data_IF_839443445704
#
_entry.id   IF_839443445704
#
_cell.length_a   1.000
_cell.length_b   1.000
_cell.length_c   1.000
_cell.angle_alpha   90.00
_cell.angle_beta   90.00
_cell.angle_gamma   90.00
#
_symmetry.space_group_name_H-M   'P 1'
#
loop_
_entity.id
_entity.type
_entity.pdbx_description
1 polymer ?
#
# COMPACT_ATOMS: atom_id res chain seq x y z
N UNK A 1 -28.75 9.07 -31.19
CA UNK A 1 -27.50 10.51 -30.25
C UNK A 1 -27.20 9.68 -29.10
N UNK A 2 -26.15 8.40 -29.17
CA UNK A 2 -25.87 7.61 -28.22
C UNK A 2 -24.87 7.89 -27.86
N UNK A 3 -24.81 8.35 -26.22
CA UNK A 3 -24.12 9.12 -25.52
C UNK A 3 -22.47 8.95 -25.83
N UNK A 4 -21.74 9.43 -26.53
CA UNK A 4 -20.32 9.24 -27.08
C UNK A 4 -19.16 9.82 -25.45
N UNK A 5 -20.07 9.90 -24.08
CA UNK A 5 -19.15 10.36 -22.94
C UNK A 5 -18.44 9.56 -22.49
N UNK A 6 -18.97 7.81 -22.40
CA UNK A 6 -18.44 6.54 -21.59
C UNK A 6 -17.44 5.64 -21.93
N UNK A 7 -16.27 6.21 -23.13
CA UNK A 7 -15.62 5.15 -23.54
C UNK A 7 -13.94 5.51 -23.16
N UNK A 8 -13.82 6.31 -22.14
CA UNK A 8 -12.10 7.10 -21.44
C UNK A 8 -12.28 6.39 -20.26
N UNK A 9 -10.85 6.33 -19.86
CA UNK A 9 -10.26 6.02 -18.39
C UNK A 9 -10.82 7.19 -17.48
N UNK A 10 -11.71 6.87 -16.07
CA UNK A 10 -11.51 7.78 -15.10
C UNK A 10 -10.53 8.49 -14.68
N UNK A 11 -9.44 7.41 -14.28
CA UNK A 11 -8.16 7.84 -13.80
C UNK A 11 -7.51 8.53 -14.43
N UNK A 12 -7.60 8.26 -15.82
CA UNK A 12 -5.96 9.39 -16.37
C UNK A 12 -6.21 9.72 -17.82
N UNK A 13 -7.73 9.92 -17.83
CA UNK A 13 -8.69 10.33 -19.03
C UNK A 13 -8.52 9.35 -20.45
N UNK A 14 -8.09 8.66 -20.79
CA UNK A 14 -7.27 8.07 -21.70
C UNK A 14 -8.61 7.06 -22.58
N UNK A 15 -8.75 7.85 -23.45
CA UNK A 15 -9.73 7.10 -24.31
C UNK A 15 -9.66 5.86 -25.17
N UNK A 16 -10.71 5.40 -25.57
CA UNK A 16 -10.66 4.03 -26.16
C UNK A 16 -10.56 4.07 -27.71
N UNK A 17 -10.44 4.98 -28.07
CA UNK A 17 -9.92 5.65 -29.62
C UNK A 17 -7.96 6.12 -29.52
N UNK A 18 -7.96 6.70 -28.63
CA UNK A 18 -6.47 6.63 -28.19
C UNK A 18 -5.54 5.54 -28.13
N UNK A 19 -6.25 4.35 -27.24
CA UNK A 19 -5.95 3.06 -27.25
C UNK A 19 -5.62 2.47 -28.47
N UNK A 20 -6.96 2.47 -29.53
CA UNK A 20 -6.92 1.77 -30.88
C UNK A 20 -6.12 2.41 -31.58
N UNK A 21 -5.26 3.55 -31.67
CA UNK A 21 -4.57 4.37 -32.50
C UNK A 21 -2.61 4.14 -31.75
N UNK A 22 -2.72 3.16 -30.26
CA UNK A 22 -1.42 3.44 -30.56
C UNK A 22 -1.29 1.85 -30.06
N UNK A 23 -0.10 1.69 -29.98
CA UNK A 23 0.87 -0.06 -29.46
C UNK A 23 1.00 0.09 -28.08
N UNK A 24 1.02 1.14 -27.14
CA UNK A 24 1.20 1.68 -26.26
C UNK A 24 0.94 0.77 -25.11
N UNK A 25 1.11 0.06 -24.01
CA UNK A 25 0.92 -0.85 -23.22
C UNK A 25 1.51 -0.49 -22.10
N UNK A 26 0.49 0.22 -20.44
CA UNK A 26 1.21 1.25 -20.26
C UNK A 26 1.84 0.04 -18.53
N UNK A 27 3.23 0.04 -18.14
CA UNK A 27 3.50 -0.46 -17.33
C UNK A 27 3.37 0.26 -15.68
N UNK A 28 1.87 1.17 -15.86
CA UNK A 28 2.14 1.83 -14.50
C UNK A 28 0.42 1.75 -14.36
N UNK A 29 -0.17 0.75 -13.70
CA UNK A 29 -0.93 -0.16 -13.76
C UNK A 29 -1.82 0.49 -12.32
N UNK A 30 -3.01 0.98 -12.04
CA UNK A 30 -3.65 0.69 -11.07
C UNK A 30 -4.02 -0.63 -10.20
N UNK A 31 -3.61 -1.10 -9.27
CA UNK A 31 -3.35 -2.42 -8.59
C UNK A 31 -4.50 -2.20 -7.70
N UNK A 32 -4.97 -1.44 -6.73
CA UNK A 32 -5.93 -1.46 -6.12
C UNK A 32 -6.63 -0.28 -5.37
N UNK A 33 -7.88 -0.02 -5.61
CA UNK A 33 -9.00 1.20 -5.26
C UNK A 33 -9.33 0.67 -3.80
N UNK A 34 -10.01 2.23 -2.88
CA UNK A 34 -10.83 2.05 -2.48
C UNK A 34 -10.79 3.48 -1.70
N UNK A 35 -12.19 3.54 -1.74
CA UNK A 35 -12.79 5.03 -1.46
C UNK A 35 -12.45 6.00 -2.15
N UNK A 36 -11.42 7.25 -2.16
CA UNK A 36 -10.35 8.38 -2.72
C UNK A 36 -8.95 7.73 -2.44
N UNK A 37 -8.61 6.50 -2.48
CA UNK A 37 -7.24 5.95 -2.44
C UNK A 37 -7.15 5.03 -3.35
N UNK A 38 -5.40 5.30 -3.61
CA UNK A 38 -5.56 4.07 -4.82
C UNK A 38 -3.97 3.68 -5.07
N UNK A 39 -4.11 2.36 -5.38
CA UNK A 39 -2.17 2.10 -5.39
C UNK A 39 -2.21 1.45 -6.61
N UNK A 40 -0.46 2.18 -7.21
CA UNK A 40 -0.42 1.68 -8.42
C UNK A 40 1.05 1.10 -8.31
N UNK A 41 1.02 -0.15 -9.09
CA UNK A 41 2.21 -0.94 -9.70
C UNK A 41 3.09 0.44 -10.34
N UNK A 42 4.68 0.61 -10.79
CA UNK A 42 5.04 1.40 -11.29
C UNK A 42 6.17 0.43 -11.84
N UNK A 43 6.50 -0.25 -12.99
CA UNK A 43 6.61 -1.64 -13.79
C UNK A 43 6.66 -2.77 -12.78
N UNK A 44 7.55 -3.74 -12.64
CA UNK A 44 7.72 -4.45 -12.09
C UNK A 44 8.28 -4.29 -10.38
N UNK A 45 8.67 -2.78 -10.41
CA UNK A 45 10.05 -2.70 -8.90
C UNK A 45 9.50 -1.77 -8.13
N UNK A 46 8.23 -0.77 -8.11
CA UNK A 46 7.69 0.12 -7.25
C UNK A 46 6.73 0.14 -7.15
N UNK A 47 6.09 0.53 -5.96
CA UNK A 47 4.75 0.77 -5.88
C UNK A 47 4.12 2.34 -5.07
N UNK A 48 3.59 3.17 -5.88
CA UNK A 48 2.68 3.97 -5.61
C UNK A 48 1.48 4.18 -4.50
N UNK A 49 1.35 4.68 -3.36
CA UNK A 49 0.80 4.68 -2.61
C UNK A 49 -0.19 6.32 -2.79
N UNK A 50 -1.69 6.23 -3.10
CA UNK A 50 -2.08 7.55 -2.57
C UNK A 50 -3.12 7.83 -2.07
N UNK A 51 -3.79 8.24 -1.43
CA UNK A 51 -4.52 8.87 -0.40
C UNK A 51 -4.53 10.66 -0.39
N UNK A 52 -5.89 11.58 0.03
CA UNK A 52 -6.11 12.67 0.20
C UNK A 52 -5.04 13.11 1.87
N UNK A 53 -4.19 14.37 2.19
CA UNK A 53 -3.77 14.20 2.65
C UNK A 53 -4.62 15.28 4.40
N UNK A 54 -4.88 13.73 4.70
CA UNK A 54 -5.92 13.95 5.93
C UNK A 54 -5.41 12.50 7.10
N UNK A 55 -5.57 13.08 8.23
CA UNK A 55 -4.91 12.47 9.39
C UNK A 55 -3.44 12.01 9.10
N UNK A 56 -2.62 11.28 10.22
CA UNK A 56 -1.81 11.47 10.41
C UNK A 56 -1.11 10.64 9.45
N UNK A 57 0.19 10.71 8.93
CA UNK A 57 1.23 9.58 8.11
C UNK A 57 2.29 8.84 8.67
N UNK A 58 1.58 7.68 9.38
CA UNK A 58 1.90 7.01 10.38
C UNK A 58 2.94 5.65 9.72
N UNK A 59 2.63 5.61 8.39
CA UNK A 59 3.09 4.29 7.94
C UNK A 59 4.36 4.81 7.65
N UNK A 60 4.97 5.91 7.04
CA UNK A 60 6.33 6.16 6.25
C UNK A 60 7.21 6.06 7.83
N UNK A 61 6.65 6.54 9.01
CA UNK A 61 7.44 6.63 10.27
C UNK A 61 7.50 5.43 11.09
N UNK A 62 6.26 4.32 11.02
CA UNK A 62 6.44 3.31 11.23
C UNK A 62 7.54 2.18 10.62
N UNK A 63 7.06 2.24 9.43
CA UNK A 63 8.30 1.75 8.06
C UNK A 63 9.92 2.21 8.78
N UNK A 64 9.79 3.68 8.96
CA UNK A 64 11.79 3.82 9.22
C UNK A 64 11.76 3.43 10.53
N UNK A 65 11.18 2.83 11.62
CA UNK A 65 11.52 2.49 12.89
C UNK A 65 11.66 1.01 12.60
N UNK A 66 10.73 0.37 12.02
CA UNK A 66 10.79 -1.11 11.59
C UNK A 66 11.74 -1.54 11.07
N UNK A 67 12.60 -0.46 9.60
CA UNK A 67 14.10 -1.03 8.99
C UNK A 67 15.18 -0.75 9.78
N UNK A 68 15.27 -0.61 11.00
CA UNK A 68 16.03 -1.17 12.25
C UNK A 68 16.11 -2.42 13.07
N UNK A 69 14.63 -2.91 12.78
CA UNK A 69 14.58 -4.35 12.75
C UNK A 69 14.76 -5.54 11.47
N UNK A 70 16.34 -5.76 11.70
CA UNK A 70 17.16 -6.66 10.72
C UNK A 70 15.94 -8.05 10.07
N UNK A 71 15.12 -8.69 10.81
CA UNK A 71 14.40 -9.03 10.78
C UNK A 71 13.08 -9.37 10.50
N UNK A 72 12.47 -8.04 10.41
CA UNK A 72 11.30 -7.76 9.91
C UNK A 72 11.40 -7.44 8.21
N UNK A 73 10.58 -7.99 7.69
CA UNK A 73 10.60 -7.81 5.93
C UNK A 73 9.40 -6.92 6.31
N UNK A 74 10.03 -5.46 5.73
CA UNK A 74 9.49 -4.29 5.25
C UNK A 74 10.02 -3.24 4.14
N UNK A 75 9.02 -3.19 3.30
CA UNK A 75 8.85 -2.50 1.64
C UNK A 75 10.01 -1.16 2.47
N UNK A 76 10.96 -0.79 1.35
CA UNK A 76 12.06 0.68 1.25
C UNK A 76 11.17 1.48 0.88
N UNK A 77 10.87 2.55 1.83
CA UNK A 77 9.93 3.64 1.17
C UNK A 77 11.39 4.67 0.04
N UNK A 78 10.77 4.90 -0.57
CA UNK A 78 12.00 5.36 -1.25
C UNK A 78 11.74 6.87 -1.20
N UNK A 79 10.45 7.71 -1.00
CA UNK A 79 10.17 9.18 -0.64
C UNK A 79 8.54 9.04 -0.45
N UNK A 80 8.51 10.32 0.34
CA UNK A 80 6.87 10.22 0.25
C UNK A 80 6.49 11.87 0.20
N UNK A 81 5.42 12.30 -0.25
CA UNK A 81 5.36 13.85 -0.75
C UNK A 81 4.09 14.35 -0.84
N UNK A 82 3.56 15.53 -0.45
CA UNK A 82 2.43 16.30 -0.45
C UNK A 82 2.44 16.94 -2.00
N UNK A 83 1.55 17.00 -2.71
CA UNK A 83 1.02 17.81 -3.86
C UNK A 83 0.25 18.95 -3.75
N UNK A 84 0.52 19.75 -4.48
CA UNK A 84 -0.60 21.31 -4.48
C UNK A 84 -2.68 20.75 -4.50
N UNK A 85 -2.51 19.95 -4.77
CA UNK A 85 -4.13 19.24 -4.68
C UNK A 85 -3.89 18.55 -3.06
N UNK A 86 -3.54 18.89 -2.18
CA UNK A 86 -3.36 18.49 -0.63
C UNK A 86 -3.64 16.63 -1.36
N UNK A 87 -3.06 15.94 -2.32
CA UNK A 87 -2.70 14.39 -2.08
C UNK A 87 -1.74 14.35 -1.32
N UNK A 88 -1.35 13.07 -0.83
CA UNK A 88 -0.33 12.27 -0.23
C UNK A 88 0.11 11.31 -0.76
N UNK A 89 1.54 11.13 -1.38
CA UNK A 89 1.73 10.09 -1.84
C UNK A 89 3.26 9.51 -1.40
N UNK A 90 3.35 7.87 -1.16
CA UNK A 90 4.43 6.99 -0.99
C UNK A 90 4.70 6.46 -2.05
N UNK A 91 5.61 6.20 -2.25
CA UNK A 91 6.84 5.53 -3.39
C UNK A 91 7.71 4.67 -2.61
N UNK A 92 6.91 3.42 -3.01
CA UNK A 92 8.11 2.57 -2.52
C UNK A 92 8.39 0.85 -3.16
N UNK A 93 9.68 0.91 -2.78
CA UNK A 93 9.97 -0.39 -3.43
C UNK A 93 9.43 -1.77 -3.78
N UNK A 94 8.59 -2.54 -4.48
CA UNK A 94 8.07 -3.43 -4.44
C UNK A 94 8.68 -4.50 -3.85
N UNK A 95 7.70 -5.26 -2.53
CA UNK A 95 8.09 -6.54 -2.42
C UNK A 95 7.57 -7.77 -2.74
N UNK A 96 8.51 -8.22 -3.58
CA UNK A 96 8.61 -9.70 -4.46
C UNK A 96 8.26 -10.73 -3.59
N UNK A 97 6.81 -11.11 -4.37
CA UNK A 97 6.31 -12.42 -3.87
C UNK A 97 4.79 -12.51 -4.40
N UNK A 98 3.92 -13.70 -3.98
CA UNK A 98 2.59 -14.44 -4.52
C UNK A 98 1.95 -13.76 -2.73
N UNK A 99 0.91 -13.50 -2.64
CA UNK A 99 0.05 -13.06 -1.56
C UNK A 99 -0.71 -14.70 -0.67
N UNK A 100 -0.41 -14.52 0.14
CA UNK A 100 -1.11 -15.89 0.52
C UNK A 100 -2.38 -15.99 0.42
N UNK A 101 -2.82 -15.05 -0.30
CA UNK A 101 -4.72 -15.76 -0.69
C UNK A 101 -4.18 -16.10 -1.57
N UNK A 102 -3.45 -15.85 -2.85
CA UNK A 102 -3.57 -16.52 -3.87
C UNK A 102 -3.29 -17.87 -3.80
N UNK A 103 -1.50 -17.85 -3.04
CA UNK A 103 -1.17 -19.40 -2.88
C UNK A 103 -1.71 -20.56 -1.83
N UNK A 104 -2.64 -19.73 -0.96
CA UNK A 104 -2.85 -20.85 -0.08
C UNK A 104 -3.61 -21.94 0.04
N UNK A 105 -4.63 -21.86 -1.20
CA UNK A 105 -5.54 -23.26 -1.36
C UNK A 105 -3.95 -24.00 -2.56
N UNK A 106 -2.88 -23.93 -3.05
CA UNK A 106 -1.88 -24.69 -3.39
C UNK A 106 -0.61 -25.21 -2.40
N UNK A 107 -1.04 -24.57 -1.41
CA UNK A 107 0.12 -24.94 -0.30
C UNK A 107 -0.03 -26.20 0.49
N UNK A 108 0.44 -27.40 1.27
CA UNK A 108 0.50 -28.40 1.93
C UNK A 108 0.32 -27.72 3.60
N UNK A 109 -0.35 -28.58 4.44
CA UNK A 109 -0.19 -29.10 5.74
C UNK A 109 0.61 -28.48 6.08
N UNK A 110 2.24 -28.78 5.86
CA UNK A 110 3.59 -28.53 6.39
C UNK A 110 4.06 -27.10 5.91
N UNK A 111 3.60 -26.58 4.67
CA UNK A 111 3.83 -25.04 4.40
C UNK A 111 3.13 -24.57 4.85
N UNK A 112 1.79 -24.91 4.96
CA UNK A 112 1.31 -23.52 6.23
C UNK A 112 1.61 -23.36 7.50
N UNK A 113 2.11 -24.77 7.89
CA UNK A 113 2.09 -24.81 9.55
C UNK A 113 3.93 -24.30 9.76
N UNK A 114 4.57 -23.97 8.77
CA UNK A 114 5.35 -22.85 8.43
C UNK A 114 5.77 -21.48 8.70
N UNK A 115 4.09 -21.16 7.49
CA UNK A 115 4.53 -19.90 7.41
C UNK A 115 3.81 -19.58 8.60
N UNK A 116 2.81 -20.10 9.32
CA UNK A 116 1.73 -19.69 11.03
C UNK A 116 3.05 -19.26 11.33
N UNK A 117 4.18 -20.32 12.08
CA UNK A 117 5.44 -20.02 12.84
C UNK A 117 6.18 -18.91 12.26
N UNK A 118 6.19 -18.63 11.17
CA UNK A 118 6.85 -17.50 10.66
C UNK A 118 6.08 -16.30 11.46
N UNK A 119 4.80 -15.90 10.89
CA UNK A 119 4.03 -14.91 11.01
C UNK A 119 4.03 -15.18 12.91
N UNK A 120 4.53 -16.28 13.21
CA UNK A 120 4.18 -15.92 15.02
C UNK A 120 5.51 -15.30 15.54
N UNK A 121 6.56 -15.91 14.96
CA UNK A 121 7.64 -15.07 15.51
C UNK A 121 8.14 -13.65 14.50
N UNK A 122 7.70 -13.13 13.38
CA UNK A 122 7.49 -11.95 13.45
C UNK A 122 6.75 -10.81 14.09
N UNK A 123 5.22 -11.52 15.31
CA UNK A 123 4.36 -11.34 15.19
C UNK A 123 5.36 -10.79 16.97
N UNK A 124 5.90 -11.68 17.93
CA UNK A 124 6.46 -12.14 18.65
C UNK A 124 7.84 -10.86 18.72
N UNK A 125 8.35 -10.69 17.37
CA UNK A 125 9.49 -9.52 17.24
C UNK A 125 8.76 -8.21 17.29
N UNK A 126 7.52 -7.83 17.16
CA UNK A 126 7.34 -6.44 17.19
C UNK A 126 6.12 -6.36 18.45
N UNK A 127 5.96 -7.22 18.90
CA UNK A 127 5.54 -6.86 20.36
C UNK A 127 6.72 -6.52 21.31
N UNK A 128 7.85 -6.37 20.87
CA UNK A 128 9.04 -6.02 21.65
C UNK A 128 9.32 -4.68 21.15
N UNK A 129 8.84 -3.79 20.25
CA UNK A 129 8.88 -2.83 20.10
C UNK A 129 7.64 -1.98 21.16
N UNK A 130 8.13 -1.39 22.35
CA UNK A 130 7.43 -0.55 23.01
C UNK A 130 7.83 0.52 23.11
N UNK A 131 6.67 0.95 23.89
CA UNK A 131 6.88 2.77 24.52
C UNK A 131 6.80 2.92 26.04
N UNK A 132 7.31 3.53 26.89
CA UNK A 132 6.81 3.88 27.99
C UNK A 132 5.91 4.48 28.93
N UNK A 133 4.46 5.02 27.23
CA UNK A 133 3.63 5.76 26.89
C UNK A 133 2.87 5.47 25.88
N UNK A 134 1.47 5.37 26.48
CA UNK A 134 0.31 5.19 24.85
C UNK A 134 0.95 6.69 24.37
N UNK A 135 1.34 6.38 22.62
CA UNK A 135 1.23 7.13 21.83
C UNK A 135 1.66 6.73 20.88
N UNK A 136 1.72 7.08 19.48
CA UNK A 136 1.65 7.15 18.04
C UNK A 136 3.26 6.39 17.94
N UNK A 137 3.76 6.08 17.12
CA UNK A 137 4.71 5.95 16.65
C UNK A 137 5.78 7.25 16.12
N UNK A 138 5.45 8.22 16.04
CA UNK A 138 6.16 9.72 15.98
C UNK A 138 5.73 10.37 17.39
N UNK A 139 5.91 9.90 18.15
CA UNK A 139 5.56 10.05 19.82
C UNK A 139 4.03 11.22 19.69
N UNK A 140 3.34 11.29 18.42
CA UNK A 140 2.03 11.88 18.60
C UNK A 140 1.15 10.90 19.27
N UNK A 141 -0.46 11.95 19.51
CA UNK A 141 -1.15 11.19 20.32
C UNK A 141 -1.92 10.05 19.30
N UNK A 142 -2.14 9.19 20.28
CA UNK A 142 -2.97 7.41 19.78
C UNK A 142 -4.13 8.25 18.87
N UNK A 143 -4.24 7.96 17.62
CA UNK A 143 -5.66 8.49 16.72
C UNK A 143 -5.94 6.95 16.82
N UNK A 144 -6.92 6.54 17.55
CA UNK A 144 -7.63 5.52 17.03
C UNK A 144 -8.59 5.56 15.42
N UNK A 145 -8.13 4.91 15.19
CA UNK A 145 -8.81 4.52 13.55
C UNK A 145 -9.72 3.66 13.27
N UNK A 146 -9.86 2.86 14.31
CA UNK A 146 -11.54 2.33 14.13
C UNK A 146 -12.75 2.68 15.49
N UNK A 147 -12.12 3.18 16.26
CA UNK A 147 -13.57 3.87 17.39
C UNK A 147 -14.20 5.14 16.58
N UNK A 148 -13.83 5.96 15.65
CA UNK A 148 -14.37 6.76 15.39
C UNK A 148 -14.49 6.83 13.91
N UNK A 149 -15.57 6.24 13.27
CA UNK A 149 -16.17 5.85 12.23
C UNK A 149 -17.26 7.55 11.90
N UNK A 150 -16.59 8.13 11.50
CA UNK A 150 -17.45 9.33 11.08
C UNK A 150 -18.42 9.22 9.83
N UNK A 151 -19.80 8.28 10.32
CA UNK A 151 -20.80 8.08 9.16
C UNK A 151 -20.89 9.16 7.88
#
# INVERSE_FOLDING_TARGET
>A
MTDENADGCIACGWTSKQQRQCCYSSHVKLIYGAHNRGVWSIGSDLILKERPDEGPKLEVKALSQLIANKDIPVPKVLRDWVDDNHRYFILEERVDGQTLEETWPSLSTSQKALIADQVAEVRNQLKNITSPSIQSVDQGPWIPGLLFFDL
#
